data_IF_480338353534
#
_entry.id   IF_480338353534
#
_cell.length_a   1.000
_cell.length_b   1.000
_cell.length_c   1.000
_cell.angle_alpha   90.00
_cell.angle_beta   90.00
_cell.angle_gamma   90.00
#
_symmetry.space_group_name_H-M   'P 1'
#
loop_
_entity.id
_entity.type
_entity.pdbx_description
1 polymer ?
#
# COMPACT_ATOMS: atom_id res chain seq x y z
N UNK A 1 -16.39 9.49 -12.20
CA UNK A 1 -14.95 8.72 -12.23
C UNK A 1 -15.43 8.45 -10.45
N UNK A 2 -14.72 7.04 -10.29
CA UNK A 2 -15.02 6.30 -9.28
C UNK A 2 -13.98 6.78 -8.48
N UNK A 3 -14.02 6.82 -7.32
CA UNK A 3 -12.54 7.39 -6.07
C UNK A 3 -11.78 6.71 -6.50
N UNK A 4 -12.11 5.35 -5.66
CA UNK A 4 -10.78 4.27 -5.75
C UNK A 4 -9.85 4.23 -6.99
N UNK A 5 -10.24 4.98 -8.45
CA UNK A 5 -9.68 4.75 -9.60
C UNK A 5 -8.61 6.03 -9.28
N UNK A 6 -9.15 7.31 -8.96
CA UNK A 6 -8.07 8.68 -9.17
C UNK A 6 -7.30 8.11 -7.37
N UNK A 7 -7.40 7.66 -6.80
CA UNK A 7 -6.72 6.73 -5.49
C UNK A 7 -5.49 6.14 -6.34
N UNK A 8 -5.99 5.48 -7.03
CA UNK A 8 -4.86 4.34 -7.54
C UNK A 8 -4.15 4.82 -8.62
N UNK A 9 -4.60 5.79 -9.36
CA UNK A 9 -3.46 7.11 -10.21
C UNK A 9 -2.61 7.70 -9.30
N UNK A 10 -3.30 8.25 -8.28
CA UNK A 10 -2.08 8.62 -7.27
C UNK A 10 -0.95 8.03 -6.40
N UNK A 11 -1.57 6.78 -6.25
CA UNK A 11 -0.71 5.96 -5.63
C UNK A 11 0.31 5.49 -6.90
N UNK A 12 0.31 5.05 -7.97
CA UNK A 12 0.38 4.64 -8.97
C UNK A 12 1.70 5.82 -9.04
N UNK A 13 1.39 7.20 -9.56
CA UNK A 13 2.33 8.46 -9.69
C UNK A 13 3.41 8.54 -8.26
N UNK A 14 3.24 7.83 -7.38
CA UNK A 14 3.99 8.16 -6.11
C UNK A 14 4.84 6.74 -6.23
N UNK A 15 4.73 6.25 -7.21
CA UNK A 15 5.58 4.59 -7.46
C UNK A 15 5.50 3.69 -6.78
N UNK A 16 4.04 3.45 -6.14
CA UNK A 16 3.78 2.37 -5.36
C UNK A 16 3.24 1.16 -6.44
N UNK A 17 4.24 -0.02 -6.57
CA UNK A 17 4.11 -1.27 -7.50
C UNK A 17 3.44 -2.32 -6.84
N UNK A 18 3.61 -2.26 -5.50
CA UNK A 18 2.47 -2.95 -4.84
C UNK A 18 1.91 -3.34 -3.85
N UNK A 19 0.97 -4.01 -4.02
CA UNK A 19 -0.29 -3.88 -2.57
C UNK A 19 -0.47 -5.14 -1.91
N UNK A 20 -0.08 -5.13 -0.87
CA UNK A 20 -0.13 -6.14 0.13
C UNK A 20 -1.03 -6.17 0.84
N UNK A 21 -2.49 -7.42 1.20
CA UNK A 21 -3.48 -7.26 1.39
C UNK A 21 -4.23 -8.74 2.32
N UNK A 22 -5.15 -8.52 3.33
CA UNK A 22 -5.52 -9.89 3.49
C UNK A 22 -7.44 -9.67 2.34
N UNK A 23 -7.64 -10.48 1.85
CA UNK A 23 -9.08 -10.15 1.17
C UNK A 23 -9.88 -10.51 2.43
N UNK A 24 -11.26 -9.71 2.35
CA UNK A 24 -12.39 -9.86 3.19
C UNK A 24 -13.83 -9.67 3.06
N UNK A 25 -14.62 -9.81 3.34
CA UNK A 25 -16.05 -9.59 2.49
C UNK A 25 -16.24 -8.08 2.51
N UNK A 26 -15.84 -7.29 3.63
CA UNK A 26 -15.81 -5.59 3.22
C UNK A 26 -14.96 -5.22 2.71
N UNK A 27 -14.27 -5.39 1.89
CA UNK A 27 -13.30 -5.19 1.17
C UNK A 27 -13.30 -5.78 -0.56
N UNK A 28 -13.94 -6.58 -0.54
CA UNK A 28 -14.30 -7.50 -1.80
C UNK A 28 -14.24 -6.39 -3.40
N UNK A 29 -14.81 -5.66 -3.25
CA UNK A 29 -15.16 -4.38 -4.20
C UNK A 29 -13.66 -3.93 -4.44
N UNK A 30 -13.24 -3.27 -3.46
CA UNK A 30 -11.88 -2.38 -3.56
C UNK A 30 -10.77 -3.67 -4.18
N UNK A 31 -10.58 -4.97 -3.65
CA UNK A 31 -9.71 -5.73 -4.54
C UNK A 31 -9.90 -6.29 -5.75
N UNK A 32 -11.27 -6.45 -5.94
CA UNK A 32 -11.73 -6.55 -7.37
C UNK A 32 -11.05 -5.54 -8.09
N UNK A 33 -11.71 -4.47 -8.10
CA UNK A 33 -11.02 -3.01 -8.56
C UNK A 33 -9.71 -2.80 -8.58
N UNK A 34 -8.82 -3.35 -7.84
CA UNK A 34 -7.23 -3.74 -7.52
C UNK A 34 -6.56 -4.56 -8.70
N UNK A 35 -7.39 -5.41 -8.70
CA UNK A 35 -7.14 -6.80 -9.59
C UNK A 35 -8.08 -6.33 -11.29
N UNK A 36 -8.37 -5.15 -11.13
CA UNK A 36 -9.17 -4.87 -12.85
C UNK A 36 -7.79 -3.75 -13.20
N UNK A 37 -7.27 -3.45 -11.52
CA UNK A 37 -6.16 -2.39 -11.88
C UNK A 37 -4.75 -2.97 -12.13
N UNK A 38 -4.45 -3.34 -13.79
CA UNK A 38 -3.09 -3.79 -13.78
C UNK A 38 -1.44 -3.71 -13.87
N UNK A 39 -2.04 -2.18 -13.08
CA UNK A 39 -0.80 -1.73 -12.78
C UNK A 39 0.17 -1.99 -11.53
N UNK A 40 -0.58 -2.48 -10.28
CA UNK A 40 -0.31 -3.06 -9.07
C UNK A 40 -0.21 -4.52 -9.04
N UNK A 41 0.49 -5.08 -8.35
CA UNK A 41 1.00 -6.32 -7.53
C UNK A 41 -0.33 -6.48 -6.92
N UNK A 42 -1.14 -7.32 -6.64
CA UNK A 42 -1.78 -7.63 -5.60
C UNK A 42 -1.60 -8.79 -4.88
N UNK A 43 -1.05 -8.63 -3.44
CA UNK A 43 -0.02 -10.04 -3.06
C UNK A 43 -1.16 -10.06 -1.72
N UNK A 44 -1.68 -11.27 -1.73
CA UNK A 44 -2.95 -11.78 -0.15
C UNK A 44 -2.52 -12.55 0.75
N UNK A 45 -2.49 -12.37 1.83
CA UNK A 45 -1.86 -12.74 2.68
C UNK A 45 -2.61 -13.61 3.81
N UNK A 46 -3.00 -14.82 4.49
CA UNK A 46 -3.80 -15.08 5.67
C UNK A 46 -3.78 -14.87 7.13
N UNK A 47 -2.91 -13.56 7.56
CA UNK A 47 -2.11 -13.29 8.78
C UNK A 47 -2.33 -11.55 8.59
N UNK A 48 -3.54 -10.61 9.46
CA UNK A 48 -3.21 -9.24 9.26
C UNK A 48 -1.92 -9.14 9.38
N UNK A 49 -1.41 -9.11 10.88
CA UNK A 49 -0.02 -8.40 10.74
C UNK A 49 1.38 -9.12 9.70
N UNK A 50 0.95 -10.34 9.06
CA UNK A 50 2.13 -10.49 8.08
C UNK A 50 1.89 -9.48 6.98
N UNK A 51 0.86 -8.89 6.71
CA UNK A 51 0.42 -7.88 5.81
C UNK A 51 1.75 -6.64 6.05
N UNK A 52 1.23 -6.10 7.13
CA UNK A 52 2.24 -4.96 7.91
C UNK A 52 3.46 -5.23 7.61
N UNK A 53 4.17 -6.43 8.02
CA UNK A 53 4.85 -6.70 8.00
C UNK A 53 5.41 -6.91 6.70
N UNK A 54 5.10 -7.06 5.49
CA UNK A 54 5.43 -7.57 4.16
C UNK A 54 5.28 -5.98 3.18
N UNK A 55 4.57 -5.67 4.06
CA UNK A 55 4.42 -4.18 3.27
C UNK A 55 5.79 -3.02 3.60
N UNK A 56 6.62 -3.23 4.89
CA UNK A 56 7.56 -2.67 5.49
C UNK A 56 8.43 -3.30 4.93
N UNK A 57 8.51 -4.76 4.60
CA UNK A 57 10.09 -4.91 4.00
C UNK A 57 10.04 -4.73 3.00
N UNK A 58 8.94 -4.64 2.02
CA UNK A 58 8.95 -4.52 0.80
C UNK A 58 9.47 -2.75 0.34
N UNK A 59 8.82 -2.41 1.48
CA UNK A 59 9.06 -0.65 1.50
C UNK A 59 10.53 -0.43 1.53
N UNK A 60 11.44 -1.16 2.58
CA UNK A 60 12.44 -0.74 2.39
C UNK A 60 13.69 -1.84 1.74
N UNK A 61 13.09 -2.85 0.66
CA UNK A 61 13.55 -3.50 -0.07
C UNK A 61 13.61 -3.01 -1.39
N UNK A 62 12.38 -2.28 -1.83
CA UNK A 62 12.47 -1.97 -3.15
C UNK A 62 12.95 -0.59 -2.97
N UNK A 63 12.65 0.09 -2.24
CA UNK A 63 12.88 1.68 -1.66
C UNK A 63 11.45 2.28 -2.67
N UNK A 64 10.65 1.51 -2.70
CA UNK A 64 9.49 1.97 -3.00
C UNK A 64 8.08 2.35 -1.68
N UNK A 65 6.92 3.23 -2.34
CA UNK A 65 5.90 3.07 -1.29
C UNK A 65 5.16 1.52 -0.73
N UNK A 66 5.48 0.95 0.44
CA UNK A 66 4.35 0.06 0.88
C UNK A 66 3.44 0.06 1.34
N UNK A 67 2.39 0.02 0.15
CA UNK A 67 0.86 0.15 0.67
C UNK A 67 -0.25 -1.30 1.28
N UNK A 68 -0.32 -1.19 2.55
CA UNK A 68 -1.20 -2.21 2.99
C UNK A 68 -2.44 -1.81 2.97
N UNK A 69 -3.74 -2.77 2.59
CA UNK A 69 -5.04 -3.43 2.80
C UNK A 69 -5.82 -3.67 3.37
N UNK A 70 -6.58 -3.80 4.49
CA UNK A 70 -6.83 -4.01 5.66
C UNK A 70 -8.54 -3.59 6.10
N UNK A 71 -9.13 -4.99 6.62
CA UNK A 71 -10.76 -4.22 6.93
C UNK A 71 -10.68 -4.15 8.16
N UNK A 72 -11.88 -3.16 8.32
CA UNK A 72 -12.16 -2.34 9.32
C UNK A 72 -12.43 -3.85 10.50
N UNK A 73 -12.40 -3.65 11.95
CA UNK A 73 -12.53 -4.77 12.50
C UNK A 73 -11.61 -5.66 13.37
N UNK A 74 -11.26 -6.67 12.54
CA UNK A 74 -10.25 -8.04 12.55
C UNK A 74 -8.93 -7.66 12.09
N UNK A 75 -8.72 -6.66 11.20
CA UNK A 75 -7.31 -6.77 10.81
C UNK A 75 -6.86 -5.49 11.17
N UNK A 76 -7.53 -4.55 11.91
CA UNK A 76 -7.14 -3.15 12.51
C UNK A 76 -5.84 -3.67 13.67
N UNK A 77 -6.69 -4.46 14.25
CA UNK A 77 -5.95 -4.74 15.77
C UNK A 77 -4.62 -5.61 15.57
N UNK A 78 -5.04 -6.26 14.35
CA UNK A 78 -3.54 -7.16 13.99
C UNK A 78 -2.20 -6.03 13.61
N UNK A 79 -2.98 -5.01 12.64
CA UNK A 79 -2.25 -4.13 11.95
C UNK A 79 -0.99 -3.57 12.33
N UNK A 80 -2.54 -3.22 13.43
CA UNK A 80 -1.50 -1.75 14.05
C UNK A 80 0.00 -2.16 14.88
N UNK A 81 0.20 -3.17 15.24
CA UNK A 81 1.76 -3.57 15.86
C UNK A 81 3.12 -3.37 14.48
N UNK A 82 2.51 -4.03 13.19
CA UNK A 82 3.02 -3.78 12.09
C UNK A 82 3.03 -1.69 11.60
N UNK A 83 2.47 -1.53 11.79
CA UNK A 83 2.37 -0.23 11.39
C UNK A 83 3.14 1.25 12.44
N UNK A 84 2.54 0.67 13.65
CA UNK A 84 3.64 1.43 14.58
C UNK A 84 5.00 1.05 14.99
N UNK A 85 5.58 -0.62 14.12
CA UNK A 85 7.04 -0.64 13.85
C UNK A 85 7.41 0.16 12.94
N UNK A 86 6.59 0.43 11.92
CA UNK A 86 7.34 1.03 10.54
C UNK A 86 7.22 2.37 11.29
N UNK A 87 6.69 2.98 12.18
CA UNK A 87 6.61 4.16 12.56
C UNK A 87 7.62 4.19 13.34
N UNK A 88 8.14 3.66 14.52
CA UNK A 88 8.73 3.59 15.31
C UNK A 88 10.57 3.34 14.51
N UNK A 89 10.49 2.62 13.32
CA UNK A 89 11.81 2.25 13.08
C UNK A 89 11.85 2.88 11.45
N UNK A 90 11.28 4.49 11.18
CA UNK A 90 11.25 4.95 10.64
C UNK A 90 10.34 4.34 9.24
N UNK A 91 9.19 5.14 8.61
CA UNK A 91 8.69 4.93 7.01
C UNK A 91 9.47 5.44 6.37
N UNK A 92 10.27 4.54 5.40
CA UNK A 92 11.17 5.59 4.55
C UNK A 92 10.13 6.05 3.85
N UNK A 93 9.89 7.46 3.50
CA UNK A 93 9.18 7.72 2.97
C UNK A 93 10.23 8.38 1.90
N UNK A 94 9.99 8.16 0.47
CA UNK A 94 10.27 8.74 -0.81
C UNK A 94 9.97 9.98 -0.78
N UNK A 95 10.23 10.95 -0.46
CA UNK A 95 10.30 12.85 -0.79
C UNK A 95 11.27 13.05 -1.74
N UNK A 96 10.84 12.64 -3.34
CA UNK A 96 10.72 12.60 -3.85
C UNK A 96 11.20 14.41 -4.98
N UNK A 97 11.34 15.26 -3.68
CA UNK A 97 11.37 16.97 -4.30
C UNK A 97 12.35 16.96 -5.49
N UNK A 98 11.55 16.66 -6.81
CA UNK A 98 11.69 16.93 -8.20
C UNK A 98 11.69 18.05 -8.23
N UNK A 99 12.51 19.32 -7.77
CA UNK A 99 12.28 20.76 -8.26
C UNK A 99 11.93 20.28 -9.57
N UNK A 100 11.39 21.10 -10.35
CA UNK A 100 10.96 21.54 -11.48
C UNK A 100 12.13 21.98 -12.66
N UNK A 101 13.12 21.40 -12.71
CA UNK A 101 13.47 21.24 -13.63
C UNK A 101 13.35 20.98 -15.12
N UNK A 102 12.40 22.55 -15.57
CA UNK A 102 11.83 22.54 -16.70
C UNK A 102 12.83 24.04 -17.48
N UNK A 103 14.11 23.39 -18.43
CA UNK A 103 14.18 23.60 -19.41
C UNK A 103 13.88 25.49 -19.91
N UNK A 104 15.60 25.53 -19.78
CA UNK A 104 15.96 26.90 -20.77
C UNK A 104 15.10 28.25 -21.19
#
# INVERSE_FOLDING_TARGET
MKLYQFLFDQLYEQGVGRVFGLPGDFVLNLYQALEDYSKFRLITFSHEPAVGFAADASARITNELGVCCVTYGAGERGDISPILRGFVEGFKRRVDTRENLKTT
#
